data_IF_443935098478
#
_entry.id   IF_443935098478
#
_cell.length_a   1.000
_cell.length_b   1.000
_cell.length_c   1.000
_cell.angle_alpha   90.00
_cell.angle_beta   90.00
_cell.angle_gamma   90.00
#
_symmetry.space_group_name_H-M   'P 1'
#
loop_
_entity.id
_entity.type
_entity.pdbx_description
1 polymer ?
#
# COMPACT_ATOMS: atom_id res chain seq x y z
N UNK A 1 -16.00 11.22 -27.75
CA UNK A 1 -15.60 12.68 -27.01
C UNK A 1 -14.59 12.86 -26.17
N UNK A 2 -14.19 11.24 -25.14
CA UNK A 2 -13.50 11.65 -24.09
C UNK A 2 -12.25 11.27 -24.51
N UNK A 3 -11.91 10.18 -25.83
CA UNK A 3 -10.89 9.65 -26.54
C UNK A 3 -10.21 11.11 -27.56
N UNK A 4 -10.67 12.03 -28.00
CA UNK A 4 -10.33 13.37 -28.26
C UNK A 4 -10.08 14.12 -27.76
N UNK A 5 -10.68 14.61 -26.31
CA UNK A 5 -10.18 15.68 -25.51
C UNK A 5 -8.76 14.51 -24.53
N UNK A 6 -8.57 13.68 -24.44
CA UNK A 6 -7.44 13.60 -23.95
C UNK A 6 -5.99 13.43 -25.02
N UNK A 7 -6.58 13.04 -26.12
CA UNK A 7 -5.20 12.85 -27.76
C UNK A 7 -5.03 14.24 -27.69
N UNK A 8 -6.02 15.88 -27.13
CA UNK A 8 -5.48 17.02 -27.46
C UNK A 8 -4.53 17.17 -26.15
N UNK A 9 -5.33 17.02 -25.19
CA UNK A 9 -3.83 17.28 -23.60
C UNK A 9 -2.61 16.55 -23.47
N UNK A 10 -2.63 15.19 -24.36
CA UNK A 10 -1.29 14.79 -24.43
C UNK A 10 -0.12 15.27 -25.18
N UNK A 11 -1.24 15.96 -26.31
CA UNK A 11 -0.18 16.87 -27.37
C UNK A 11 -0.09 17.95 -26.99
N UNK A 12 -0.68 19.06 -25.98
CA UNK A 12 -0.23 19.69 -25.13
C UNK A 12 0.54 19.86 -24.28
N UNK A 13 0.90 18.77 -23.37
CA UNK A 13 1.84 18.04 -23.20
C UNK A 13 2.64 18.10 -23.59
N UNK A 14 3.02 17.00 -24.40
CA UNK A 14 4.15 17.21 -25.46
C UNK A 14 4.76 18.50 -25.72
N UNK A 15 3.85 19.22 -25.72
CA UNK A 15 4.17 20.84 -26.67
C UNK A 15 5.16 21.00 -25.32
N UNK A 16 4.49 21.37 -24.30
CA UNK A 16 5.25 22.39 -23.31
C UNK A 16 6.68 21.33 -22.31
N UNK A 17 6.63 20.08 -22.53
CA UNK A 17 7.88 19.41 -22.51
C UNK A 17 8.57 19.71 -23.07
N UNK A 18 8.82 19.99 -24.97
CA UNK A 18 9.43 20.50 -25.54
C UNK A 18 10.08 21.50 -25.35
N UNK A 19 9.09 22.11 -25.21
CA UNK A 19 9.59 23.92 -24.35
C UNK A 19 10.25 23.73 -23.40
N UNK A 20 10.18 23.47 -22.61
CA UNK A 20 10.74 22.85 -21.06
C UNK A 20 12.38 22.50 -21.56
N UNK A 21 12.34 21.94 -22.53
CA UNK A 21 13.98 21.65 -22.63
C UNK A 21 14.88 22.59 -23.67
N UNK A 22 14.47 23.68 -24.14
CA UNK A 22 14.66 24.84 -24.24
C UNK A 22 14.71 25.94 -24.28
N UNK A 23 14.31 26.23 -22.71
CA UNK A 23 14.04 27.38 -22.16
C UNK A 23 14.79 27.66 -21.09
N UNK A 24 14.72 28.60 -21.11
CA UNK A 24 15.75 29.76 -19.40
C UNK A 24 14.57 29.46 -18.36
N UNK A 25 15.32 29.85 -17.28
CA UNK A 25 15.10 28.98 -15.69
C UNK A 25 13.38 30.14 -15.52
N UNK A 26 12.76 31.43 -16.87
CA UNK A 26 12.02 32.02 -16.66
C UNK A 26 10.55 30.97 -17.32
N UNK A 27 11.06 30.88 -18.69
CA UNK A 27 9.75 30.21 -19.14
C UNK A 27 9.99 28.49 -19.22
N UNK A 28 11.02 27.82 -18.08
CA UNK A 28 10.58 26.41 -17.02
C UNK A 28 9.16 27.18 -16.38
N UNK A 29 8.98 28.06 -15.73
CA UNK A 29 7.97 28.20 -14.41
C UNK A 29 6.90 28.67 -15.31
N UNK A 30 6.58 29.12 -16.92
CA UNK A 30 5.34 29.39 -17.18
C UNK A 30 5.39 27.56 -17.90
N UNK A 31 6.07 27.14 -18.35
CA UNK A 31 6.02 25.82 -18.89
C UNK A 31 5.13 24.73 -17.91
N UNK A 32 5.81 24.71 -16.14
CA UNK A 32 5.20 23.99 -15.75
C UNK A 32 3.72 24.65 -15.10
N UNK A 33 3.54 25.81 -15.17
CA UNK A 33 2.41 26.33 -14.81
C UNK A 33 1.13 26.10 -15.78
N UNK A 34 1.26 25.79 -17.18
CA UNK A 34 0.83 25.73 -18.21
C UNK A 34 0.41 24.01 -18.47
N UNK A 35 1.48 23.38 -17.92
CA UNK A 35 1.38 21.26 -17.81
C UNK A 35 -0.04 21.36 -16.28
N UNK A 36 0.18 22.79 -15.36
CA UNK A 36 -0.43 22.16 -14.24
C UNK A 36 -1.78 22.63 -14.49
N UNK A 37 -2.14 23.69 -15.50
CA UNK A 37 -3.53 23.97 -15.85
C UNK A 37 -4.01 22.80 -16.79
N UNK A 38 -3.05 22.05 -17.52
CA UNK A 38 -3.55 21.04 -18.49
C UNK A 38 -3.75 19.87 -17.58
N UNK A 39 -2.99 19.92 -16.65
CA UNK A 39 -3.15 18.69 -16.17
C UNK A 39 -4.78 18.74 -14.94
N UNK A 40 -4.72 20.01 -14.63
CA UNK A 40 -5.94 20.58 -13.97
C UNK A 40 -7.54 20.07 -14.78
N UNK A 41 -7.25 20.86 -15.69
CA UNK A 41 -8.31 20.93 -16.72
C UNK A 41 -8.86 19.07 -16.79
N UNK A 42 -7.80 18.55 -17.12
CA UNK A 42 -7.93 16.74 -17.54
C UNK A 42 -8.89 16.42 -16.03
N UNK A 43 -8.98 16.98 -15.04
CA UNK A 43 -9.22 16.16 -13.49
C UNK A 43 -10.78 17.13 -13.31
N UNK A 44 -10.77 18.51 -13.99
CA UNK A 44 -12.34 19.03 -13.94
C UNK A 44 -13.03 18.59 -15.29
N UNK A 45 -12.89 17.73 -15.92
CA UNK A 45 -13.32 17.00 -16.72
C UNK A 45 -14.28 15.56 -16.12
N UNK A 46 -13.58 15.07 -15.35
CA UNK A 46 -14.35 13.67 -14.79
C UNK A 46 -14.99 14.47 -13.08
N UNK A 47 -15.22 15.88 -13.18
CA UNK A 47 -15.91 15.92 -11.85
C UNK A 47 -17.58 15.23 -11.77
N UNK A 48 -17.84 15.98 -13.05
CA UNK A 48 -19.27 14.97 -13.11
C UNK A 48 -19.68 13.68 -13.36
N UNK A 49 -18.76 12.88 -13.06
CA UNK A 49 -18.73 11.16 -12.90
C UNK A 49 -18.70 11.00 -11.56
N UNK A 50 -18.61 11.94 -10.56
CA UNK A 50 -17.91 11.58 -9.44
C UNK A 50 -19.58 11.77 -8.48
N UNK A 51 -20.57 12.99 -9.16
CA UNK A 51 -22.16 13.23 -8.25
C UNK A 51 -22.93 11.96 -8.25
N UNK A 52 -23.03 11.23 -7.66
CA UNK A 52 -23.93 10.27 -7.42
C UNK A 52 -24.79 11.49 -6.12
N UNK A 53 -26.42 11.14 -6.71
CA UNK A 53 -27.24 11.05 -5.48
C UNK A 53 -27.36 10.14 -4.26
N UNK A 54 -27.94 10.79 -3.48
CA UNK A 54 -27.73 9.96 -1.76
C UNK A 54 -28.60 8.57 -2.94
N UNK A 55 -30.03 8.88 -3.23
CA UNK A 55 -30.96 8.11 -3.74
C UNK A 55 -30.49 7.27 -4.86
N UNK A 56 -29.65 7.66 -5.43
CA UNK A 56 -29.35 6.35 -6.73
C UNK A 56 -27.81 5.45 -5.44
N UNK A 57 -27.21 6.37 -4.71
CA UNK A 57 -26.53 5.35 -4.43
C UNK A 57 -26.69 4.25 -3.54
N UNK A 58 -27.87 5.11 -2.38
CA UNK A 58 -28.77 3.34 -2.23
C UNK A 58 -29.30 2.96 -3.09
N UNK A 59 -29.83 3.16 -4.08
CA UNK A 59 -30.49 1.98 -4.79
C UNK A 59 -29.30 1.29 -5.30
N UNK A 60 -28.04 1.78 -5.80
CA UNK A 60 -27.09 0.71 -5.94
C UNK A 60 -26.99 -0.15 -4.95
N UNK A 61 -26.74 0.56 -3.55
CA UNK A 61 -27.05 -0.10 -2.37
C UNK A 61 -27.62 -2.08 -2.27
N UNK A 62 -29.22 -1.24 -2.30
CA UNK A 62 -30.50 -2.05 -2.11
C UNK A 62 -29.91 -3.85 -3.25
N UNK A 63 -29.43 -2.70 -4.77
CA UNK A 63 -29.51 -4.05 -5.62
C UNK A 63 -28.68 -4.92 -5.63
N UNK A 64 -27.24 -4.46 -5.26
CA UNK A 64 -25.58 -4.92 -5.11
C UNK A 64 -25.58 -5.41 -4.47
N UNK A 65 -26.58 -5.16 -2.86
CA UNK A 65 -26.11 -6.26 -1.20
C UNK A 65 -24.81 -5.47 -1.16
N UNK A 66 -24.55 -5.96 -0.08
CA UNK A 66 -23.24 -5.74 0.89
C UNK A 66 -22.09 -5.75 0.10
N UNK A 67 -21.01 -5.05 0.16
CA UNK A 67 -19.84 -5.31 -0.53
C UNK A 67 -19.18 -6.42 0.35
N UNK A 68 -18.67 -7.92 -0.57
CA UNK A 68 -18.10 -7.91 -0.07
C UNK A 68 -16.90 -7.92 0.61
N UNK A 69 -15.59 -8.30 1.34
CA UNK A 69 -14.71 -8.61 1.70
C UNK A 69 -13.60 -8.77 0.42
N UNK A 70 -12.54 -8.32 0.28
CA UNK A 70 -11.88 -8.54 -0.50
C UNK A 70 -10.70 -10.03 0.09
N UNK A 71 -10.72 -10.15 1.15
CA UNK A 71 -9.55 -11.56 1.82
C UNK A 71 -10.13 -11.47 3.19
N UNK A 72 -9.91 -12.58 3.46
CA UNK A 72 -9.61 -12.06 5.87
C UNK A 72 -8.61 -11.76 5.86
N UNK A 73 -8.30 -11.48 7.66
CA UNK A 73 -6.88 -11.05 8.06
C UNK A 73 -6.40 -12.37 8.26
N UNK A 74 -7.18 -13.90 7.91
CA UNK A 74 -6.60 -14.48 9.03
C UNK A 74 -6.23 -14.73 10.28
N UNK A 75 -7.16 -14.10 10.73
CA UNK A 75 -7.58 -14.02 12.38
C UNK A 75 -8.89 -13.68 12.65
N UNK A 76 -9.40 -15.05 13.34
CA UNK A 76 -11.11 -15.18 13.58
C UNK A 76 -11.60 -14.14 14.19
N UNK A 77 -10.85 -13.54 15.44
CA UNK A 77 -11.12 -12.74 15.96
C UNK A 77 -11.32 -11.24 15.52
N UNK A 78 -10.49 -10.77 14.56
CA UNK A 78 -10.54 -9.74 13.97
C UNK A 78 -11.33 -9.84 12.54
N UNK A 79 -11.44 -10.84 11.86
CA UNK A 79 -12.61 -10.83 10.57
C UNK A 79 -13.86 -10.96 11.30
N UNK A 80 -14.27 -11.44 12.64
CA UNK A 80 -14.81 -11.04 13.14
C UNK A 80 -15.83 -9.56 13.57
N UNK A 81 -14.81 -8.74 14.01
CA UNK A 81 -15.09 -7.16 13.75
C UNK A 81 -14.96 -6.50 12.59
N UNK A 82 -14.22 -7.27 11.87
CA UNK A 82 -13.83 -6.24 10.22
C UNK A 82 -15.46 -6.92 9.72
N UNK A 83 -16.31 -7.53 10.07
CA UNK A 83 -17.56 -8.50 9.07
C UNK A 83 -17.22 -9.37 8.70
N UNK A 84 -15.94 -10.42 8.20
CA UNK A 84 -15.21 -10.82 7.46
C UNK A 84 -14.45 -10.80 6.67
N UNK A 85 -13.61 -9.43 6.75
CA UNK A 85 -12.18 -9.31 6.70
C UNK A 85 -12.02 -7.90 6.05
N UNK A 86 -10.71 -7.73 5.44
CA UNK A 86 -10.44 -6.16 4.51
C UNK A 86 -11.46 -6.27 2.95
N UNK A 87 -11.58 -4.79 3.27
CA UNK A 87 -13.21 -4.36 2.34
C UNK A 87 -12.48 -3.27 1.20
N UNK A 88 -12.99 -3.66 -0.39
CA UNK A 88 -12.54 -2.92 -0.99
C UNK A 88 -12.24 -0.65 -1.10
N UNK A 89 -11.73 0.01 -0.59
CA UNK A 89 -11.37 1.19 -0.93
C UNK A 89 -10.63 1.63 1.10
N UNK A 90 -10.56 0.38 1.55
CA UNK A 90 -10.28 0.74 2.93
C UNK A 90 -8.91 0.94 3.32
N UNK A 91 -8.61 1.69 3.94
CA UNK A 91 -7.49 2.20 4.72
C UNK A 91 -8.06 1.24 5.96
N UNK A 92 -6.77 0.63 6.27
CA UNK A 92 -6.47 0.13 7.96
C UNK A 92 -5.45 0.60 8.66
N UNK A 93 -5.43 1.02 9.09
CA UNK A 93 -3.93 1.34 10.18
C UNK A 93 -3.53 0.43 11.62
N UNK A 94 -2.38 -0.07 11.67
CA UNK A 94 -1.97 -1.17 12.14
C UNK A 94 -0.74 -0.19 13.13
N UNK A 95 -1.20 0.26 14.61
CA UNK A 95 -0.05 0.89 15.18
C UNK A 95 0.38 -0.03 16.18
N UNK A 96 1.09 0.51 16.94
CA UNK A 96 2.15 -0.14 17.95
C UNK A 96 3.65 0.32 18.06
N UNK A 97 4.13 0.50 19.51
CA UNK A 97 5.09 0.70 19.74
C UNK A 97 6.72 -0.54 19.38
N UNK A 98 7.86 -0.04 19.01
CA UNK A 98 8.22 -1.10 18.05
C UNK A 98 8.86 -2.03 18.77
N UNK A 99 9.24 -2.94 18.60
CA UNK A 99 9.14 -4.70 18.55
C UNK A 99 7.71 -5.72 18.77
N UNK A 100 6.27 -4.58 18.96
CA UNK A 100 5.12 -4.95 19.21
C UNK A 100 4.85 -6.02 17.85
N UNK A 101 5.58 -6.07 16.92
CA UNK A 101 5.57 -7.32 16.01
C UNK A 101 4.22 -6.50 14.98
N UNK A 102 4.07 -5.18 14.71
CA UNK A 102 3.58 -4.44 13.41
C UNK A 102 3.61 -5.09 12.40
N UNK A 103 5.06 -5.12 11.88
CA UNK A 103 5.41 -5.32 10.98
C UNK A 103 5.03 -7.02 10.34
N UNK A 104 5.13 -7.94 11.31
CA UNK A 104 4.67 -9.12 11.64
C UNK A 104 3.50 -9.47 11.25
N UNK A 105 2.78 -8.53 11.70
CA UNK A 105 0.97 -8.74 11.73
C UNK A 105 0.51 -8.51 10.35
N UNK A 106 1.32 -7.56 9.94
CA UNK A 106 0.63 -6.62 8.37
C UNK A 106 1.51 -7.76 7.55
N UNK A 107 2.89 -8.48 7.22
CA UNK A 107 3.33 -9.50 6.78
C UNK A 107 2.35 -10.24 6.75
N UNK A 108 1.75 -11.14 7.63
CA UNK A 108 1.21 -12.14 7.75
C UNK A 108 -0.49 -12.25 7.20
N UNK A 109 -0.85 -10.73 7.00
CA UNK A 109 -2.01 -10.07 6.28
C UNK A 109 -1.90 -10.40 4.58
N UNK A 110 -0.75 -10.11 4.18
CA UNK A 110 -0.14 -10.18 3.00
C UNK A 110 -0.38 -11.72 2.42
N UNK A 111 0.57 -12.37 3.77
CA UNK A 111 0.60 -13.85 3.32
C UNK A 111 -0.36 -14.59 3.35
N UNK A 112 -1.56 -14.75 4.59
CA UNK A 112 -3.28 -15.08 4.38
C UNK A 112 -3.49 -14.56 2.74
N UNK A 113 -3.63 -13.54 2.40
CA UNK A 113 -4.09 -13.45 1.32
C UNK A 113 -3.56 -14.14 -0.56
N UNK A 114 -2.53 -13.98 -0.04
CA UNK A 114 -1.68 -14.69 -1.28
C UNK A 114 -1.47 -15.94 -1.56
N UNK A 115 -0.95 -16.70 0.02
CA UNK A 115 -0.84 -17.96 0.23
C UNK A 115 -1.80 -19.11 0.32
N UNK A 116 -3.05 -18.48 1.40
CA UNK A 116 -4.44 -18.87 1.34
C UNK A 116 -5.82 -18.36 0.39
N UNK A 117 -5.66 -17.34 0.39
CA UNK A 117 -7.09 -17.19 -0.50
C UNK A 117 -6.66 -16.40 -2.09
N UNK A 118 -5.43 -16.56 -2.68
CA UNK A 118 -4.78 -16.69 -4.02
C UNK A 118 -4.93 -15.04 -4.01
N UNK A 119 -5.36 -14.19 -3.50
CA UNK A 119 -5.69 -13.02 -3.72
C UNK A 119 -4.18 -12.14 -3.84
N UNK A 120 -4.30 -11.26 -4.71
CA UNK A 120 -3.17 -10.18 -5.17
C UNK A 120 -2.30 -9.63 -3.73
N UNK A 121 -1.20 -9.49 -3.39
CA UNK A 121 -0.96 -8.74 -2.40
C UNK A 121 0.52 -7.86 -2.80
N UNK A 122 1.07 -6.95 -2.06
CA UNK A 122 1.97 -6.00 -2.30
C UNK A 122 2.51 -5.44 -1.05
N UNK A 123 3.51 -5.40 -0.46
CA UNK A 123 4.36 -5.49 0.44
C UNK A 123 5.22 -4.42 0.42
N UNK A 124 5.19 -3.27 0.43
CA UNK A 124 6.24 -1.83 0.48
C UNK A 124 6.98 -1.81 1.62
N UNK A 125 7.98 -2.48 1.94
CA UNK A 125 9.04 -2.64 2.93
C UNK A 125 9.39 -1.08 2.82
N UNK A 126 10.03 -0.37 3.49
CA UNK A 126 10.70 1.27 3.89
C UNK A 126 11.81 0.53 4.88
N UNK A 127 11.48 -0.17 6.06
CA UNK A 127 12.50 -0.58 7.17
C UNK A 127 13.14 -1.90 6.79
N UNK A 128 12.87 -3.56 6.00
CA UNK A 128 13.33 -4.39 6.13
C UNK A 128 13.69 -4.78 4.78
N UNK A 129 14.84 -5.38 4.33
CA UNK A 129 15.44 -5.67 2.45
C UNK A 129 14.51 -6.74 2.37
N UNK A 130 14.02 -6.95 0.65
CA UNK A 130 12.95 -7.88 0.64
C UNK A 130 13.81 -9.42 0.67
N UNK A 131 15.24 -9.35 0.94
CA UNK A 131 15.94 -10.82 1.46
C UNK A 131 15.65 -11.35 3.14
N UNK A 132 15.52 -10.17 3.72
CA UNK A 132 14.86 -10.38 5.07
C UNK A 132 13.13 -10.89 5.36
N UNK A 133 12.94 -10.25 4.65
CA UNK A 133 11.02 -10.41 4.42
C UNK A 133 11.29 -11.84 3.75
N UNK A 134 11.62 -12.28 2.71
CA UNK A 134 11.69 -13.34 2.20
C UNK A 134 12.34 -14.65 3.20
N UNK A 135 13.60 -14.41 3.98
CA UNK A 135 14.08 -15.47 5.20
C UNK A 135 12.88 -15.54 6.05
N UNK A 136 12.21 -14.55 6.91
CA UNK A 136 10.50 -14.55 7.14
C UNK A 136 9.89 -15.77 6.42
N UNK A 137 9.35 -15.10 5.24
CA UNK A 137 8.02 -16.12 5.01
C UNK A 137 8.72 -17.43 4.91
N UNK A 138 9.63 -17.78 4.14
CA UNK A 138 10.07 -19.16 3.88
C UNK A 138 10.40 -19.58 5.76
N UNK A 139 10.83 -19.02 7.02
CA UNK A 139 10.40 -19.85 8.07
C UNK A 139 9.20 -20.16 8.45
N UNK A 140 8.40 -18.91 8.29
CA UNK A 140 6.78 -19.19 8.41
C UNK A 140 6.16 -20.16 7.78
N UNK A 141 6.26 -20.56 6.47
CA UNK A 141 5.69 -21.32 5.54
C UNK A 141 6.80 -22.97 6.07
N UNK A 142 7.67 -22.67 6.25
CA UNK A 142 8.59 -24.60 6.41
C UNK A 142 8.40 -24.55 7.86
N UNK A 143 7.63 -23.82 8.76
CA UNK A 143 8.33 -24.11 10.21
C UNK A 143 9.32 -24.54 10.86
N UNK A 144 10.31 -23.84 10.71
CA UNK A 144 11.47 -23.73 10.81
C UNK A 144 12.10 -22.80 11.50
N UNK A 145 13.03 -22.17 12.70
CA UNK A 145 13.68 -21.13 13.12
C UNK A 145 14.21 -20.25 11.93
N UNK A 146 13.94 -19.28 12.60
CA UNK A 146 14.68 -17.93 11.82
C UNK A 146 16.76 -18.05 11.52
N UNK A 147 17.04 -18.44 12.53
CA UNK A 147 18.39 -18.43 12.40
C UNK A 147 18.87 -19.49 11.78
N UNK A 148 17.85 -20.85 11.09
CA UNK A 148 18.30 -21.75 10.41
C UNK A 148 17.77 -21.25 9.02
N UNK A 149 17.50 -20.36 8.70
CA UNK A 149 16.88 -19.95 6.96
C UNK A 149 17.98 -18.58 7.28
N UNK A 150 18.46 -17.78 8.12
CA UNK A 150 19.47 -16.71 7.68
C UNK A 150 21.02 -17.75 7.48
N UNK A 151 21.35 -18.63 8.07
CA UNK A 151 22.64 -19.53 7.92
C UNK A 151 22.50 -20.25 6.83
N UNK A 152 21.19 -20.04 5.74
CA UNK A 152 21.16 -21.46 5.05
C UNK A 152 22.01 -21.70 3.72
N UNK A 153 22.63 -22.53 4.14
CA UNK A 153 23.49 -23.57 3.66
C UNK A 153 22.64 -25.17 3.36
N UNK A 154 21.89 -24.63 1.68
CA UNK A 154 20.85 -25.93 1.87
C UNK A 154 21.77 -27.34 1.56
N UNK A 155 22.65 -27.50 1.13
CA UNK A 155 23.46 -28.81 1.60
C UNK A 155 23.91 -29.18 2.89
N UNK A 156 24.04 -28.08 3.41
CA UNK A 156 23.65 -29.37 5.22
C UNK A 156 23.04 -28.90 6.08
N UNK A 157 21.76 -28.51 5.33
CA UNK A 157 20.50 -28.73 6.28
C UNK A 157 20.21 -30.21 6.22
N UNK A 158 19.44 -30.39 7.65
CA UNK A 158 18.95 -31.78 7.58
C UNK A 158 18.09 -32.14 6.67
N UNK A 159 17.88 -33.08 6.18
CA UNK A 159 16.84 -33.40 4.94
C UNK A 159 15.34 -33.23 5.16
N UNK A 160 14.85 -33.39 6.38
CA UNK A 160 13.62 -32.80 6.81
C UNK A 160 12.94 -31.53 6.44
N UNK A 161 14.43 -30.73 6.96
CA UNK A 161 14.17 -29.29 6.92
C UNK A 161 14.38 -28.44 5.44
N UNK A 162 14.84 -29.31 4.99
CA UNK A 162 15.66 -28.79 3.59
C UNK A 162 14.05 -29.28 2.10
N UNK A 163 13.78 -30.13 2.86
CA UNK A 163 12.35 -30.49 1.98
C UNK A 163 11.15 -30.00 2.57
N UNK A 164 10.92 -29.16 3.49
CA UNK A 164 10.46 -28.43 4.52
C UNK A 164 10.18 -26.71 3.71
N UNK A 165 11.78 -26.28 3.43
CA UNK A 165 12.10 -25.36 2.68
C UNK A 165 11.63 -25.39 1.11
N UNK A 166 11.85 -26.45 0.47
CA UNK A 166 12.04 -26.70 -0.98
C UNK A 166 9.60 -26.82 -0.90
N UNK A 167 9.24 -26.93 0.00
CA UNK A 167 8.02 -27.26 -0.12
C UNK A 167 7.24 -25.60 -0.01
N UNK A 168 7.98 -24.90 0.50
CA UNK A 168 7.81 -23.79 0.95
C UNK A 168 8.28 -22.43 -0.54
N UNK A 169 9.03 -22.69 -0.91
CA UNK A 169 9.57 -22.04 -1.94
C UNK A 169 8.62 -22.61 -3.22
N UNK A 170 8.06 -23.80 -3.47
CA UNK A 170 7.19 -24.28 -4.17
C UNK A 170 5.78 -23.00 -4.10
N UNK A 171 5.26 -23.31 -2.96
CA UNK A 171 4.35 -22.52 -2.69
C UNK A 171 4.15 -20.97 -2.85
N UNK A 172 5.49 -20.69 -2.40
CA UNK A 172 5.52 -19.02 -2.39
C UNK A 172 6.02 -18.74 -3.88
N UNK A 173 6.88 -19.37 -4.64
CA UNK A 173 6.52 -18.92 -6.04
C UNK A 173 5.39 -18.89 -7.16
N UNK A 174 4.36 -19.30 -6.47
CA UNK A 174 2.65 -19.54 -7.03
C UNK A 174 2.54 -18.05 -6.55
N UNK A 175 2.44 -18.03 -5.22
CA UNK A 175 1.30 -16.86 -4.72
C UNK A 175 1.54 -15.54 -5.22
N UNK A 176 0.16 -14.71 -5.84
CA UNK A 176 0.64 -13.48 -6.14
C UNK A 176 0.99 -12.36 -5.35
N UNK A 177 2.05 -12.36 -4.41
CA UNK A 177 2.63 -11.72 -3.56
C UNK A 177 3.89 -11.48 -4.19
N UNK A 178 4.05 -10.10 -3.98
CA UNK A 178 4.95 -8.84 -4.52
C UNK A 178 5.61 -8.16 -2.99
N UNK A 179 7.03 -8.11 -3.02
CA UNK A 179 7.23 -6.84 -2.04
C UNK A 179 8.57 -6.20 -3.42
N UNK A 180 8.18 -5.12 -2.64
CA UNK A 180 9.03 -3.68 -3.38
C UNK A 180 9.71 -3.00 -2.09
N UNK A 181 10.88 -2.73 -2.08
CA UNK A 181 11.55 -2.39 -1.24
C UNK A 181 12.56 -0.79 -2.09
N UNK A 182 11.54 0.23 -2.40
CA UNK A 182 12.17 1.28 -2.88
C UNK A 182 13.49 2.29 -2.18
N UNK A 183 14.00 2.63 -3.33
CA UNK A 183 15.47 3.34 -2.75
C UNK A 183 15.12 4.76 -2.35
N UNK A 184 14.27 5.13 -3.36
CA UNK A 184 13.35 5.97 -3.49
C UNK A 184 12.22 5.76 -2.43
N UNK A 185 11.74 6.60 -1.09
CA UNK A 185 10.35 6.35 -0.30
C UNK A 185 9.31 7.40 -0.77
N UNK A 186 9.65 8.26 -1.68
CA UNK A 186 8.92 9.35 -2.16
C UNK A 186 7.56 9.07 -2.36
N UNK A 187 6.42 9.32 -1.83
CA UNK A 187 5.42 8.96 -2.40
C UNK A 187 4.45 8.64 -3.70
N UNK A 188 5.35 9.80 -4.38
CA UNK A 188 4.90 9.09 -6.28
C UNK A 188 5.67 8.11 -6.53
N UNK A 189 6.27 7.93 -6.02
CA UNK A 189 7.53 6.17 -6.35
C UNK A 189 6.72 4.87 -5.46
N UNK A 190 6.06 5.03 -4.39
CA UNK A 190 5.44 4.26 -3.91
C UNK A 190 3.97 4.22 -4.67
N UNK A 191 3.58 5.03 -4.86
CA UNK A 191 2.21 5.17 -5.54
C UNK A 191 2.44 4.65 -6.98
N UNK A 192 3.32 4.66 -7.89
CA UNK A 192 3.60 4.10 -8.91
C UNK A 192 3.79 2.42 -8.87
N UNK A 193 4.66 2.23 -8.14
CA UNK A 193 5.03 0.52 -7.61
C UNK A 193 3.67 -0.22 -7.13
N UNK A 194 2.59 0.75 -6.70
CA UNK A 194 1.05 0.20 -6.14
C UNK A 194 0.49 -0.05 -7.52
N UNK A 195 0.13 1.20 -7.93
CA UNK A 195 -0.55 1.28 -9.34
C UNK A 195 0.01 -0.19 -10.43
N UNK A 196 1.37 -0.26 -10.65
CA UNK A 196 1.98 -1.34 -11.84
C UNK A 196 1.81 -2.70 -11.02
N UNK A 197 1.93 -2.80 -10.12
CA UNK A 197 1.83 -3.97 -9.50
C UNK A 197 -0.11 -4.52 -9.78
N UNK A 198 -0.71 -3.36 -9.15
CA UNK A 198 -2.17 -3.62 -9.46
C UNK A 198 -2.45 -3.78 -10.64
N UNK A 199 -1.89 -3.31 -11.93
CA UNK A 199 -2.74 -3.87 -13.65
C UNK A 199 -1.91 -4.67 -13.32
N UNK A 200 -0.34 -5.58 -13.02
CA UNK A 200 -0.07 -6.65 -13.49
C UNK A 200 -0.63 -7.80 -12.73
N UNK A 201 -1.72 -7.50 -11.71
CA UNK A 201 -2.30 -8.56 -11.15
C UNK A 201 -4.16 -8.11 -11.97
N UNK A 202 -4.12 -7.21 -13.32
CA UNK A 202 -5.37 -7.90 -13.87
C UNK A 202 -6.35 -6.36 -13.38
N UNK A 203 -5.82 -5.79 -12.76
CA UNK A 203 -6.82 -4.47 -11.66
C UNK A 203 -7.90 -5.07 -10.78
N UNK A 204 -8.10 -6.06 -10.62
CA UNK A 204 -8.95 -6.42 -9.60
C UNK A 204 -8.42 -6.09 -7.86
N UNK A 205 -9.59 -7.09 -7.16
CA UNK A 205 -9.14 -6.29 -5.95
C UNK A 205 -7.74 -6.94 -4.68
N UNK A 206 -7.33 -6.11 -4.65
CA UNK A 206 -5.42 -6.67 -3.95
C UNK A 206 -5.64 -5.41 -2.54
N UNK A 207 -4.46 -6.61 -1.79
CA UNK A 207 -4.19 -6.08 -0.56
C UNK A 207 -2.61 -5.30 -0.32
N UNK A 208 -2.76 -4.10 -0.15
CA UNK A 208 -1.40 -3.43 0.12
C UNK A 208 -0.73 -2.77 1.44
N UNK A 209 0.42 -3.41 1.55
CA UNK A 209 1.16 -2.94 3.28
C UNK A 209 1.91 -1.51 2.88
N UNK A 210 1.97 -0.54 3.44
CA UNK A 210 3.23 0.01 3.49
C UNK A 210 3.25 0.07 4.99
N UNK A 211 4.87 -0.55 4.80
CA UNK A 211 5.82 -0.39 5.84
C UNK A 211 7.23 0.05 6.06
N UNK A 212 6.94 1.31 6.75
CA UNK A 212 6.31 2.29 7.78
C UNK A 212 6.19 3.18 7.45
N UNK A 213 5.11 3.96 7.71
CA UNK A 213 4.71 5.03 7.00
C UNK A 213 5.67 6.43 7.36
N UNK A 214 6.29 6.41 8.61
CA UNK A 214 7.29 7.43 9.23
C UNK A 214 8.81 6.92 7.89
N UNK A 215 9.02 6.88 6.97
CA UNK A 215 9.73 6.79 6.52
C UNK A 215 9.94 6.65 5.35
N UNK A 216 8.25 7.54 4.51
CA UNK A 216 8.22 7.80 3.11
C UNK A 216 8.52 8.98 3.31
N UNK A 217 9.70 9.43 2.17
CA UNK A 217 10.29 11.03 2.23
C UNK A 217 8.89 11.49 2.06
N UNK A 218 9.03 13.23 2.60
CA UNK A 218 8.38 14.31 3.33
C UNK A 218 8.50 15.09 1.76
N UNK A 219 7.43 15.55 0.91
CA UNK A 219 7.58 16.44 0.26
C UNK A 219 8.50 17.64 0.92
N UNK A 220 9.14 18.24 0.55
CA UNK A 220 10.17 19.75 1.09
C UNK A 220 9.16 20.92 1.48
N UNK A 221 8.02 20.72 1.42
CA UNK A 221 7.02 21.48 1.80
C UNK A 221 6.03 21.47 2.92
N UNK A 222 6.60 20.09 3.48
CA UNK A 222 5.45 19.78 4.88
C UNK A 222 6.22 20.30 5.89
N UNK A 223 5.62 21.16 6.25
CA UNK A 223 5.59 22.11 7.92
C UNK A 223 6.09 21.46 8.98
N UNK A 224 5.78 20.32 8.93
CA UNK A 224 6.16 19.34 10.55
C UNK A 224 5.39 18.12 9.63
N UNK A 225 6.26 17.05 10.57
CA UNK A 225 6.17 15.83 10.23
C UNK A 225 4.58 15.32 10.31
N UNK A 226 3.96 15.78 11.36
CA UNK A 226 2.37 15.11 11.79
C UNK A 226 2.19 15.63 10.87
N UNK A 227 2.22 16.51 10.16
CA UNK A 227 1.18 17.22 8.44
C UNK A 227 1.78 15.98 7.39
N UNK A 228 2.86 15.35 7.26
CA UNK A 228 3.25 14.63 6.36
C UNK A 228 2.65 13.51 6.49
N UNK A 229 2.66 12.92 7.78
CA UNK A 229 2.18 11.48 7.93
C UNK A 229 0.48 11.76 8.07
N UNK A 230 -0.31 12.91 7.92
CA UNK A 230 -1.90 13.30 7.82
C UNK A 230 -1.99 13.36 6.01
N UNK A 231 -1.03 13.50 5.42
CA UNK A 231 -1.01 13.94 3.79
C UNK A 231 -1.13 12.20 3.23
N UNK A 232 0.28 11.85 3.70
CA UNK A 232 0.47 10.25 3.43
C UNK A 232 -0.75 9.58 3.75
N UNK A 233 -1.59 9.28 4.58
CA UNK A 233 -2.45 8.62 5.08
C UNK A 233 -3.61 9.20 4.09
N UNK A 234 -4.20 10.02 3.89
CA UNK A 234 -5.18 10.87 3.08
C UNK A 234 -4.58 10.50 1.85
N UNK A 235 -4.10 10.21 1.19
CA UNK A 235 -3.49 9.93 -0.07
C UNK A 235 -3.60 8.55 -0.21
N UNK A 236 -3.36 7.62 0.95
CA UNK A 236 -3.07 5.98 1.06
C UNK A 236 -4.55 6.02 0.85
N UNK A 237 -5.44 6.66 1.30
CA UNK A 237 -7.22 6.73 1.58
C UNK A 237 -7.78 6.79 0.25
N UNK A 238 -7.04 7.56 -0.72
CA UNK A 238 -7.50 8.17 -1.85
C UNK A 238 -6.92 7.04 -3.08
N UNK A 239 -5.93 6.52 -2.99
CA UNK A 239 -5.48 5.51 -3.77
C UNK A 239 -6.04 4.34 -3.35
N UNK A 240 -6.35 3.58 -2.38
CA UNK A 240 -7.40 2.29 -2.17
C UNK A 240 -9.22 2.82 -2.31
N UNK A 241 -9.32 3.92 -2.81
CA UNK A 241 -10.42 3.73 -3.11
C UNK A 241 -10.58 4.02 -4.68
N UNK A 242 -9.63 5.26 -4.92
CA UNK A 242 -9.52 5.17 -6.78
C UNK A 242 -8.40 3.49 -6.98
N UNK A 243 -8.87 2.76 -6.56
CA UNK A 243 -8.44 1.55 -7.35
C UNK A 243 -9.31 0.14 -6.32
N UNK A 244 -9.80 0.17 -5.56
CA UNK A 244 -10.75 -0.65 -5.06
C UNK A 244 -9.75 -1.80 -4.59
N UNK A 245 -8.55 -1.54 -3.62
CA UNK A 245 -8.01 -2.16 -3.20
C UNK A 245 -8.32 -1.83 -1.16
N UNK A 246 -7.72 -2.66 -0.83
CA UNK A 246 -7.17 -2.20 1.09
C UNK A 246 -5.73 -1.85 1.04
N UNK A 247 -5.51 -1.13 1.65
CA UNK A 247 -4.09 -0.45 2.10
C UNK A 247 -4.04 -0.73 3.45
N UNK A 248 -3.13 -1.31 3.72
CA UNK A 248 -2.88 -1.43 5.39
C UNK A 248 -1.58 -0.55 5.85
N UNK A 249 -1.58 0.58 6.79
CA UNK A 249 -0.15 1.63 7.06
C UNK A 249 0.06 1.05 8.17
N UNK A 250 1.39 0.49 7.85
CA UNK A 250 2.16 0.24 9.57
C UNK A 250 2.41 1.71 10.45
N UNK A 251 1.84 1.61 11.50
CA UNK A 251 2.46 3.35 12.10
C UNK A 251 2.89 2.73 13.48
N UNK A 252 4.32 4.02 14.06
CA UNK A 252 4.28 4.09 15.43
C UNK A 252 3.59 4.93 16.05
N UNK A 253 4.08 4.35 17.75
CA UNK A 253 3.09 4.92 18.21
C UNK A 253 3.89 5.71 19.47
N UNK A 254 3.57 7.11 19.64
CA UNK A 254 4.45 7.80 20.87
C UNK A 254 4.34 7.14 21.75
N UNK A 255 5.45 7.40 23.06
CA UNK A 255 5.49 6.62 24.41
C UNK A 255 4.61 6.81 24.99
N UNK A 256 3.40 7.79 24.93
CA UNK A 256 2.03 7.88 25.69
C UNK A 256 1.23 6.76 26.39
N UNK A 257 1.17 5.55 25.65
CA UNK A 257 0.66 4.39 26.31
C UNK A 257 1.81 4.11 27.11
N UNK A 258 3.11 4.07 27.41
CA UNK A 258 4.24 3.77 28.37
C UNK A 258 4.23 4.14 29.75
N UNK A 259 3.05 6.10 29.69
CA UNK A 259 2.75 6.91 30.68
C UNK A 259 2.14 6.63 31.75
N UNK A 260 1.32 5.82 30.51
CA UNK A 260 0.16 5.02 31.84
C UNK A 260 -0.63 3.99 32.35
N UNK A 261 -1.31 4.24 33.30
CA UNK A 261 -1.46 3.09 34.18
C UNK A 261 -1.76 1.70 33.40
N UNK A 262 -2.45 2.20 32.57
CA UNK A 262 -3.49 0.89 31.90
C UNK A 262 -2.82 0.51 30.09
N UNK A 263 -1.48 1.50 30.34
CA UNK A 263 -0.65 1.18 29.12
C UNK A 263 -1.61 1.16 27.57
N UNK A 264 -2.49 1.26 27.44
CA UNK A 264 -3.54 0.71 26.62
C UNK A 264 -3.30 2.37 25.29
N UNK A 265 -3.07 1.87 24.01
CA UNK A 265 -3.32 2.57 22.93
C UNK A 265 -4.80 3.43 22.89
N UNK A 266 -4.35 4.79 22.19
CA UNK A 266 -5.33 5.53 22.27
C UNK A 266 -5.06 6.24 20.93
N UNK A 267 -5.98 6.81 19.83
CA UNK A 267 -6.21 7.45 18.79
C UNK A 267 -5.09 8.43 18.86
N UNK A 268 -5.20 9.50 20.11
CA UNK A 268 -3.78 10.23 19.78
C UNK A 268 -2.46 9.65 20.37
N UNK A 269 -2.37 9.15 20.34
CA UNK A 269 -0.67 8.44 20.41
C UNK A 269 0.02 8.30 18.79
N UNK A 270 -1.19 7.96 18.37
CA UNK A 270 -1.05 8.38 16.37
C UNK A 270 -0.44 9.45 16.14
N UNK A 271 -0.22 10.43 16.84
CA UNK A 271 0.33 11.85 16.96
C UNK A 271 1.21 11.89 17.46
N UNK A 272 2.51 12.97 16.78
CA UNK A 272 4.41 12.52 17.38
C UNK A 272 4.93 11.56 17.60
N UNK A 273 4.91 11.13 16.00
CA UNK A 273 5.71 9.46 16.22
C UNK A 273 7.29 10.58 15.19
#
# INVERSE_FOLDING_TARGET
ASMSRLSMHAGQLLITATQVADADPAGVREAISAAQESLSALSDGDVDDEWKSLGQATYEMINSGPTDPICATGLDDLDGILQGGLRPGQLVVVAGRPAMGKSTLAFDFCRHASLRESIPSVYVSLEMSSRELASRLVAAEASIDMSTVQSMDIDRMPARDRDSVLRAYERISQAPMDVVDPVDASWPVVAGHIRAAHRRAGGGPMIVVLDYLGLISQDARAESRQQALQEISRRSKQLAKNLGIAVILVAQLNRGPELRADHKPMMADLRET
#
